data_IF_820393298304
#
_entry.id   IF_820393298304
#
_cell.length_a   1.000
_cell.length_b   1.000
_cell.length_c   1.000
_cell.angle_alpha   90.00
_cell.angle_beta   90.00
_cell.angle_gamma   90.00
#
_symmetry.space_group_name_H-M   'P 1'
#
loop_
_entity.id
_entity.type
_entity.pdbx_description
1 polymer ?
#
# COMPACT_ATOMS: atom_id res chain seq x y z
N UNK A 1 -6.28 25.52 -2.40
CA UNK A 1 -5.03 24.46 -2.43
C UNK A 1 -5.30 23.51 -1.16
N UNK A 2 -5.79 22.58 -1.43
CA UNK A 2 -6.22 21.74 0.05
C UNK A 2 -5.13 21.73 0.70
N UNK A 3 -4.17 21.65 1.78
CA UNK A 3 -2.95 21.15 1.89
C UNK A 3 -2.83 19.99 2.00
N UNK A 4 -1.60 19.74 1.43
CA UNK A 4 -1.45 18.45 1.29
C UNK A 4 -1.23 16.95 2.60
N UNK A 5 -1.22 17.85 3.83
CA UNK A 5 -1.23 17.31 4.46
C UNK A 5 -2.58 16.32 5.23
N UNK A 6 -3.74 17.54 5.06
CA UNK A 6 -5.03 17.42 5.28
C UNK A 6 -5.38 15.70 4.26
N UNK A 7 -5.25 15.70 2.46
CA UNK A 7 -5.80 14.87 1.95
C UNK A 7 -4.62 13.69 2.44
N UNK A 8 -3.39 13.49 3.01
CA UNK A 8 -3.11 12.38 3.20
C UNK A 8 -3.64 11.98 4.92
N UNK A 9 -3.85 13.22 6.00
CA UNK A 9 -4.82 12.77 7.06
C UNK A 9 -6.42 12.05 6.56
N UNK A 10 -6.70 12.74 5.41
CA UNK A 10 -8.11 11.65 5.14
C UNK A 10 -7.93 10.47 4.91
N UNK A 11 -6.92 10.32 4.23
CA UNK A 11 -6.90 9.06 3.01
C UNK A 11 -6.03 8.03 4.08
N UNK A 12 -5.11 8.26 4.84
CA UNK A 12 -4.47 7.42 6.22
C UNK A 12 -4.79 7.70 7.23
N UNK A 13 -6.27 7.92 7.36
CA UNK A 13 -6.80 7.87 9.08
C UNK A 13 -6.39 7.05 9.73
N UNK A 14 -5.83 7.45 11.00
CA UNK A 14 -5.48 6.52 12.05
C UNK A 14 -6.82 5.91 13.34
N UNK A 15 -6.73 4.28 12.92
CA UNK A 15 -7.86 3.77 14.26
C UNK A 15 -6.95 3.75 15.21
N UNK A 16 -7.22 3.59 16.23
CA UNK A 16 -6.42 3.53 18.16
C UNK A 16 -5.54 2.20 18.15
N UNK A 17 -5.76 1.36 17.20
CA UNK A 17 -5.18 -0.16 17.19
C UNK A 17 -3.94 -0.05 15.48
N UNK A 18 -4.29 0.86 14.74
CA UNK A 18 -2.63 1.03 14.34
C UNK A 18 -2.01 1.95 13.63
N UNK A 19 -0.78 2.61 13.76
CA UNK A 19 -0.27 3.65 13.88
C UNK A 19 0.33 3.92 12.15
N UNK A 20 -0.10 4.67 11.92
CA UNK A 20 0.30 4.88 10.34
C UNK A 20 1.86 5.49 10.74
N UNK A 21 2.83 5.15 9.59
CA UNK A 21 4.31 4.85 10.06
C UNK A 21 4.96 5.63 8.53
N UNK A 22 4.11 6.16 7.63
CA UNK A 22 4.85 6.59 6.32
C UNK A 22 3.41 6.56 5.45
N UNK A 23 3.18 8.12 4.53
CA UNK A 23 2.49 8.46 3.93
C UNK A 23 2.63 9.47 2.66
N UNK A 24 2.61 8.87 1.53
CA UNK A 24 3.17 9.99 -0.01
C UNK A 24 2.33 10.00 -0.97
N UNK A 25 1.88 10.77 -1.26
CA UNK A 25 0.76 11.06 -2.56
C UNK A 25 1.68 10.97 -3.84
N UNK A 26 1.39 10.25 -4.84
CA UNK A 26 2.00 9.86 -6.47
C UNK A 26 0.56 10.05 -7.08
N UNK A 27 1.31 10.53 -7.94
CA UNK A 27 0.09 10.40 -9.46
C UNK A 27 -0.26 8.62 -9.87
N UNK A 28 -1.48 8.50 -10.32
CA UNK A 28 -1.96 7.11 -10.41
C UNK A 28 -1.41 6.56 -11.49
N UNK A 29 -0.89 7.48 -12.97
CA UNK A 29 0.75 6.59 -13.68
C UNK A 29 1.61 6.23 -13.18
N UNK A 30 1.95 7.20 -12.02
CA UNK A 30 3.20 6.39 -11.46
C UNK A 30 3.12 4.89 -10.44
N UNK A 31 2.14 5.31 -9.79
CA UNK A 31 1.65 3.90 -9.10
C UNK A 31 0.87 2.67 -9.58
N UNK A 32 0.07 3.11 -11.09
CA UNK A 32 0.12 1.81 -12.38
C UNK A 32 1.74 1.56 -12.21
N UNK A 33 2.70 2.13 -13.01
CA UNK A 33 3.81 1.73 -13.36
C UNK A 33 4.95 0.91 -12.40
N UNK A 34 4.61 1.61 -11.01
CA UNK A 34 5.01 0.72 -9.99
C UNK A 34 4.87 -0.55 -9.61
N UNK A 35 3.28 -0.90 -9.86
CA UNK A 35 2.68 -2.25 -9.70
C UNK A 35 3.18 -3.23 -10.63
N UNK A 36 2.98 -3.00 -12.15
CA UNK A 36 3.39 -3.25 -13.18
C UNK A 36 4.53 -3.89 -13.40
N UNK A 37 5.69 -2.66 -12.56
CA UNK A 37 7.44 -3.54 -12.92
C UNK A 37 8.07 -3.84 -11.76
N UNK A 38 7.46 -3.52 -10.86
CA UNK A 38 7.58 -3.77 -9.01
C UNK A 38 7.44 -4.88 -8.59
N UNK A 39 8.10 -6.54 -9.04
CA UNK A 39 8.66 -7.70 -8.30
C UNK A 39 9.78 -8.30 -8.77
N UNK A 40 10.46 -8.91 -8.09
CA UNK A 40 11.78 -9.76 -8.59
C UNK A 40 11.05 -10.75 -9.73
N UNK A 41 11.77 -11.10 -10.76
CA UNK A 41 11.71 -11.56 -11.78
C UNK A 41 10.53 -12.39 -12.14
N UNK A 42 10.41 -13.27 -11.08
CA UNK A 42 9.26 -14.45 -10.69
C UNK A 42 8.21 -14.07 -9.57
N UNK A 43 7.92 -12.86 -9.96
CA UNK A 43 6.66 -12.63 -8.52
C UNK A 43 5.50 -12.09 -9.65
N UNK A 44 4.71 -12.67 -8.63
CA UNK A 44 3.43 -12.08 -9.36
C UNK A 44 3.11 -10.84 -9.82
N UNK A 45 3.23 -10.35 -11.15
CA UNK A 45 2.62 -9.43 -11.84
C UNK A 45 1.35 -9.12 -12.31
N UNK A 46 0.84 -7.89 -11.72
CA UNK A 46 -0.19 -7.13 -12.35
C UNK A 46 -0.28 -6.76 -13.50
N UNK A 47 -1.19 -7.90 -14.36
CA UNK A 47 -1.15 -7.73 -15.89
C UNK A 47 -1.22 -6.14 -16.72
N UNK A 48 -2.53 -5.68 -15.40
CA UNK A 48 -2.86 -4.13 -15.72
C UNK A 48 -3.14 -3.97 -14.03
N UNK A 49 -2.73 -2.85 -13.75
CA UNK A 49 -2.82 -1.75 -12.73
C UNK A 49 -4.15 -1.75 -12.48
N UNK A 50 -4.68 -1.95 -11.54
CA UNK A 50 -6.21 -1.06 -11.62
C UNK A 50 -6.44 0.61 -11.23
N UNK A 51 -5.02 1.07 -10.99
CA UNK A 51 -4.73 2.41 -11.40
C UNK A 51 -4.86 3.07 -12.69
N UNK A 52 -4.77 2.37 -13.77
CA UNK A 52 -5.16 2.62 -14.89
C UNK A 52 -6.26 2.76 -14.99
N UNK A 53 -7.29 2.95 -14.49
CA UNK A 53 -8.63 3.54 -14.54
C UNK A 53 -9.29 4.57 -13.98
N UNK A 54 -7.72 5.03 -13.80
CA UNK A 54 -7.98 6.70 -13.29
C UNK A 54 -7.06 8.02 -13.94
N UNK A 55 -7.46 9.02 -14.15
CA UNK A 55 -7.03 10.13 -14.94
C UNK A 55 -5.10 9.93 -14.50
N UNK A 56 -4.17 9.90 -15.06
CA UNK A 56 -2.86 9.88 -14.80
C UNK A 56 -2.18 10.60 -13.57
N UNK A 57 -2.42 11.82 -13.64
CA UNK A 57 -2.21 12.69 -12.36
C UNK A 57 -2.82 12.76 -11.64
N UNK A 58 -4.05 11.88 -11.06
CA UNK A 58 -4.72 12.04 -9.97
C UNK A 58 -4.08 11.23 -8.92
N UNK A 59 -4.42 11.81 -7.36
CA UNK A 59 -3.59 11.81 -6.51
C UNK A 59 -4.16 10.32 -6.15
N UNK A 60 -2.86 9.23 -5.87
CA UNK A 60 -3.19 8.13 -4.73
C UNK A 60 -2.17 7.93 -3.77
N UNK A 61 -3.11 8.23 -2.67
CA UNK A 61 -1.99 8.04 -0.94
C UNK A 61 -1.29 6.82 -0.52
N UNK A 62 -0.47 6.45 -0.64
CA UNK A 62 0.44 5.34 -0.03
C UNK A 62 0.92 5.40 1.26
N UNK A 63 0.35 4.36 2.04
CA UNK A 63 0.38 4.50 3.54
C UNK A 63 0.58 3.39 3.91
N UNK A 64 1.65 3.65 4.89
CA UNK A 64 2.51 2.49 5.56
C UNK A 64 1.85 2.55 7.00
N UNK A 65 1.29 1.84 7.80
CA UNK A 65 1.10 1.18 8.88
C UNK A 65 1.71 0.44 9.47
N UNK A 66 1.83 0.11 10.73
CA UNK A 66 2.25 -0.31 11.80
C UNK A 66 1.66 -1.17 12.65
N UNK A 67 1.42 -2.23 12.63
CA UNK A 67 0.29 -3.20 13.79
C UNK A 67 0.97 -4.63 13.58
N UNK A 68 0.25 -5.72 14.79
CA UNK A 68 0.12 -6.72 14.56
C UNK A 68 -0.80 -6.99 13.59
N UNK A 69 -0.13 -7.80 12.44
CA UNK A 69 -1.11 -8.46 11.13
C UNK A 69 -0.86 -9.81 11.04
N UNK A 70 -0.40 -10.21 12.08
CA UNK A 70 -0.09 -12.22 12.13
C UNK A 70 -1.25 -12.78 11.76
N UNK A 71 -2.77 -12.61 12.22
CA UNK A 71 -4.19 -12.84 11.80
C UNK A 71 -4.66 -12.62 10.68
N UNK A 72 -4.14 -11.79 9.69
CA UNK A 72 -4.58 -10.95 8.30
C UNK A 72 -3.35 -11.66 7.15
N UNK A 73 -2.34 -12.69 8.07
CA UNK A 73 -1.46 -13.47 6.78
C UNK A 73 -2.35 -13.81 5.88
N UNK A 74 -2.19 -13.89 4.58
CA UNK A 74 -2.78 -14.86 3.53
C UNK A 74 -1.97 -16.40 3.74
N UNK A 75 -3.21 -17.25 3.43
CA UNK A 75 -2.79 -18.87 3.51
C UNK A 75 -1.92 -19.15 2.83
N UNK A 76 -0.95 -19.68 2.91
CA UNK A 76 0.64 -19.80 1.97
C UNK A 76 1.35 -21.48 1.86
N UNK A 77 1.87 -21.85 1.03
CA UNK A 77 2.10 -23.53 1.19
C UNK A 77 2.81 -23.48 2.24
N UNK A 78 3.01 -25.35 2.62
CA UNK A 78 3.77 -25.79 3.75
C UNK A 78 5.17 -25.09 4.20
N UNK A 79 5.41 -24.08 5.07
CA UNK A 79 5.94 -23.74 5.69
C UNK A 79 6.49 -22.44 5.82
N UNK A 80 5.27 -21.71 5.29
CA UNK A 80 5.14 -20.78 4.79
C UNK A 80 4.92 -19.66 6.23
N UNK A 81 5.58 -18.21 6.09
CA UNK A 81 5.40 -17.99 8.18
C UNK A 81 3.95 -17.00 8.05
N UNK A 82 3.28 -17.46 8.99
CA UNK A 82 1.90 -16.56 9.83
C UNK A 82 2.30 -15.79 10.56
N UNK A 83 3.22 -15.50 10.84
CA UNK A 83 3.43 -14.58 12.17
C UNK A 83 4.61 -13.28 11.92
N UNK A 84 4.64 -12.79 12.87
CA UNK A 84 5.86 -11.54 12.46
C UNK A 84 5.45 -10.27 11.46
N UNK A 85 4.60 -10.76 11.09
CA UNK A 85 4.18 -9.58 10.08
C UNK A 85 3.31 -8.36 11.32
N UNK A 86 4.30 -7.06 10.62
CA UNK A 86 4.29 -5.60 11.54
C UNK A 86 4.23 -4.79 10.62
N UNK A 87 3.71 -4.86 9.70
CA UNK A 87 3.50 -3.85 8.62
C UNK A 87 2.62 -4.08 7.52
N UNK A 88 1.44 -3.17 7.22
CA UNK A 88 0.84 -3.33 5.96
C UNK A 88 0.81 -1.92 5.16
N UNK A 89 0.78 -1.98 3.81
CA UNK A 89 0.91 -1.45 2.85
C UNK A 89 -0.25 -1.13 2.22
N UNK A 90 -0.99 0.02 2.20
CA UNK A 90 -2.60 0.48 1.55
C UNK A 90 -2.57 1.21 0.87
N UNK A 91 -2.91 1.27 -0.29
CA UNK A 91 -2.76 2.60 -1.19
C UNK A 91 -4.77 3.22 -1.41
N UNK A 92 -4.71 3.74 -0.89
CA UNK A 92 -6.40 4.98 -1.18
C UNK A 92 -6.20 5.78 -2.57
N UNK A 93 -7.27 5.43 -3.46
CA UNK A 93 -7.67 6.06 -4.68
C UNK A 93 -7.75 7.67 -4.15
N UNK A 94 -8.29 7.61 -5.64
CA UNK A 94 -9.25 9.40 -5.47
C UNK A 94 -10.74 9.99 -4.84
N UNK A 95 -10.87 8.74 -5.14
CA UNK A 95 -12.70 8.35 -5.06
C UNK A 95 -12.53 8.03 -3.40
N UNK A 96 -11.60 7.64 -2.79
CA UNK A 96 -11.12 7.08 -0.95
C UNK A 96 -10.93 5.39 -0.70
N UNK A 97 -11.50 5.22 -2.09
CA UNK A 97 -11.45 3.40 -1.92
C UNK A 97 -10.11 2.91 -1.51
N UNK A 98 -10.29 2.42 -0.24
CA UNK A 98 -8.30 2.08 0.19
C UNK A 98 -8.51 0.32 -0.18
N UNK A 99 -7.46 0.02 -1.09
CA UNK A 99 -7.03 -1.41 -1.20
C UNK A 99 -5.64 -1.76 -0.50
N UNK A 100 -5.74 -2.87 0.40
CA UNK A 100 -4.48 -3.49 1.02
C UNK A 100 -3.80 -3.97 -0.41
N UNK A 101 -2.57 -3.68 -0.68
CA UNK A 101 -1.87 -4.51 -1.26
C UNK A 101 -1.16 -5.21 -0.89
N UNK A 102 -0.26 -5.53 0.23
CA UNK A 102 0.68 -6.15 0.94
C UNK A 102 0.49 -5.78 2.39
N UNK A 103 0.77 -7.21 3.24
CA UNK A 103 1.26 -7.61 4.72
C UNK A 103 2.47 -7.72 4.61
N UNK A 104 3.33 -7.61 5.50
CA UNK A 104 4.55 -8.30 5.76
C UNK A 104 5.83 -7.20 7.00
N UNK A 105 6.48 -8.19 6.78
CA UNK A 105 7.60 -7.83 8.17
C UNK A 105 8.17 -6.42 7.51
N UNK A 106 8.77 -5.79 8.80
CA UNK A 106 9.48 -3.81 8.73
C UNK A 106 10.72 -4.58 7.01
N UNK A 107 11.17 -5.47 6.86
CA UNK A 107 11.93 -5.67 6.16
C UNK A 107 11.89 -6.22 4.77
N UNK A 108 10.52 -6.85 4.54
CA UNK A 108 9.96 -6.96 3.18
C UNK A 108 8.98 -6.07 2.63
N UNK A 109 8.63 -5.19 3.45
CA UNK A 109 7.89 -4.10 3.02
C UNK A 109 8.60 -2.87 4.01
N UNK A 110 9.88 -2.34 3.14
CA UNK A 110 10.47 -0.85 3.60
C UNK A 110 9.20 0.28 3.16
N UNK A 111 9.00 1.31 3.87
CA UNK A 111 8.52 2.51 3.80
C UNK A 111 9.29 3.13 2.41
N UNK A 112 8.16 2.87 1.06
CA UNK A 112 9.45 3.83 0.05
C UNK A 112 8.26 4.39 -0.84
N UNK A 113 8.93 5.51 -1.22
CA UNK A 113 7.94 6.22 -2.19
C UNK A 113 8.25 6.27 -3.73
N UNK A 114 7.70 5.71 -4.70
CA UNK A 114 8.26 5.45 -5.94
C UNK A 114 8.39 6.71 -6.50
#
# INVERSE_FOLDING_TARGET
MLPLLLVLAAACGTRATVALSGAFLRPASVVAQWEETMNLPDGPHVVRSRWRDYPGDSLVALCYYNASFDNYSPPGAPGHRTSGFERAFVLVGPAGAAVLDHIGTKRTTPIVAP
#
